data_IF_275327758873
#
_entry.id   IF_275327758873
#
_cell.length_a   1.000
_cell.length_b   1.000
_cell.length_c   1.000
_cell.angle_alpha   90.00
_cell.angle_beta   90.00
_cell.angle_gamma   90.00
#
_symmetry.space_group_name_H-M   'P 1'
#
loop_
_entity.id
_entity.type
_entity.pdbx_description
1 polymer ?
#
# COMPACT_ATOMS: atom_id res chain seq x y z
N UNK A 1 24.76 -12.93 6.99
CA UNK A 1 23.56 -12.37 6.02
C UNK A 1 24.13 -11.29 5.62
N UNK A 2 24.36 -10.87 4.14
CA UNK A 2 24.69 -9.73 3.86
C UNK A 2 23.60 -8.94 3.77
N UNK A 3 23.25 -7.92 4.40
CA UNK A 3 22.61 -6.82 4.17
C UNK A 3 22.53 -5.78 2.75
N UNK A 4 22.26 -6.89 1.52
CA UNK A 4 22.62 -6.01 0.61
C UNK A 4 21.04 -4.99 0.03
N UNK A 5 21.72 -3.94 -0.11
CA UNK A 5 20.65 -2.67 -0.22
C UNK A 5 21.14 -2.25 -1.62
N UNK A 6 19.48 -2.17 -2.81
CA UNK A 6 20.19 -2.19 -4.17
C UNK A 6 20.21 -0.13 -3.95
N UNK A 7 21.07 -0.29 -5.02
CA UNK A 7 21.00 1.62 -5.00
C UNK A 7 20.05 2.46 -5.89
N UNK A 8 18.86 1.73 -5.91
CA UNK A 8 18.09 2.02 -6.26
C UNK A 8 17.39 2.49 -5.13
N UNK A 9 17.35 1.76 -4.22
CA UNK A 9 16.77 2.12 -2.89
C UNK A 9 17.46 3.63 -2.27
N UNK A 10 18.29 4.06 -2.44
CA UNK A 10 19.07 5.00 -2.47
C UNK A 10 18.40 6.62 -3.10
N UNK A 11 18.50 6.51 -3.97
CA UNK A 11 17.79 6.86 -5.28
C UNK A 11 16.53 8.07 -5.25
N UNK A 12 15.75 6.41 -4.73
CA UNK A 12 14.05 6.29 -4.51
C UNK A 12 13.91 7.07 -3.37
N UNK A 13 14.64 7.24 -2.03
CA UNK A 13 14.40 7.96 -0.89
C UNK A 13 14.93 8.96 -0.88
N UNK A 14 16.12 9.62 -1.45
CA UNK A 14 16.56 10.87 -2.27
C UNK A 14 15.29 12.17 -2.67
N UNK A 15 14.84 11.08 -3.81
CA UNK A 15 13.72 11.71 -4.53
C UNK A 15 12.41 11.96 -3.92
N UNK A 16 12.09 11.10 -2.55
CA UNK A 16 11.23 11.06 -2.00
C UNK A 16 11.50 12.02 -0.63
N UNK A 17 12.27 12.65 -0.39
CA UNK A 17 12.78 13.81 0.99
C UNK A 17 12.48 14.68 0.22
N UNK A 18 13.38 14.88 -0.76
CA UNK A 18 13.17 16.32 -1.72
C UNK A 18 11.60 16.45 -2.50
N UNK A 19 10.69 15.56 -2.28
CA UNK A 19 9.02 16.22 -3.03
C UNK A 19 8.48 16.20 -1.92
N UNK A 20 8.86 15.50 -0.79
CA UNK A 20 8.31 15.65 0.56
C UNK A 20 8.63 17.16 1.33
N UNK A 21 9.97 17.51 0.95
CA UNK A 21 10.06 19.03 1.68
C UNK A 21 9.43 20.01 0.39
N UNK A 22 9.49 20.14 -0.71
CA UNK A 22 8.78 20.69 -1.80
C UNK A 22 7.03 21.21 -1.88
N UNK A 23 6.35 19.75 -1.70
CA UNK A 23 5.16 19.20 -1.88
C UNK A 23 3.80 19.39 -0.70
N UNK A 24 5.30 18.74 0.13
CA UNK A 24 4.69 17.99 1.29
C UNK A 24 4.20 16.87 1.08
N UNK A 25 3.22 16.30 2.28
CA UNK A 25 2.97 15.14 2.42
C UNK A 25 2.00 14.28 2.05
N UNK A 26 0.52 15.06 1.68
CA UNK A 26 -0.39 14.86 1.06
C UNK A 26 -0.60 14.72 -0.77
N UNK A 27 0.87 15.41 -1.20
CA UNK A 27 0.97 15.88 -3.08
C UNK A 27 1.27 14.89 -3.58
N UNK A 28 0.58 14.41 -4.76
CA UNK A 28 0.01 13.04 -5.61
C UNK A 28 1.48 12.45 -5.43
N UNK A 29 2.61 13.59 -6.22
CA UNK A 29 4.08 13.71 -6.20
C UNK A 29 4.93 12.88 -5.19
N UNK A 30 4.39 13.46 -3.95
CA UNK A 30 5.00 12.55 -2.79
C UNK A 30 4.77 11.16 -2.37
N UNK A 31 3.61 11.05 -2.86
CA UNK A 31 2.84 9.88 -2.55
C UNK A 31 3.35 8.67 -3.35
N UNK A 32 3.36 9.24 -4.47
CA UNK A 32 4.31 8.34 -5.84
C UNK A 32 5.92 8.35 -5.25
N UNK A 33 6.71 8.80 -5.10
CA UNK A 33 7.94 9.33 -4.72
C UNK A 33 8.16 8.00 -2.97
N UNK A 34 6.77 8.02 -2.72
CA UNK A 34 6.90 7.20 -1.07
C UNK A 34 6.68 6.04 -1.52
N UNK A 35 6.05 5.53 -2.81
CA UNK A 35 5.69 4.17 -3.60
C UNK A 35 6.43 3.41 -3.86
N UNK A 36 7.90 4.48 -4.52
CA UNK A 36 8.80 3.81 -5.44
C UNK A 36 9.79 3.55 -4.21
N UNK A 37 10.04 4.37 -2.96
CA UNK A 37 10.67 3.71 -1.84
C UNK A 37 10.43 2.36 -1.48
N UNK A 38 8.94 2.33 -1.45
CA UNK A 38 8.68 1.31 -0.58
C UNK A 38 9.04 -0.25 -1.47
N UNK A 39 8.81 -0.06 -2.45
CA UNK A 39 9.20 -0.80 -3.87
C UNK A 39 10.38 -1.29 -3.61
N UNK A 40 11.58 -0.22 -3.47
CA UNK A 40 13.01 -1.02 -3.94
C UNK A 40 13.61 -1.03 -1.69
N UNK A 41 12.49 -0.89 -1.37
CA UNK A 41 13.09 -1.41 0.30
C UNK A 41 13.81 -2.87 0.43
N UNK A 42 14.81 -2.68 0.84
CA UNK A 42 15.66 -3.83 1.59
C UNK A 42 14.52 -5.00 2.50
N UNK A 43 14.46 -6.32 1.85
CA UNK A 43 13.53 -7.45 2.41
C UNK A 43 14.12 -7.01 4.23
N UNK A 44 15.23 -6.74 4.64
CA UNK A 44 15.61 -6.77 6.35
C UNK A 44 15.13 -5.75 6.82
N UNK A 45 14.58 -4.31 5.87
CA UNK A 45 14.00 -3.13 6.61
C UNK A 45 12.68 -3.26 6.20
N UNK A 46 12.43 -3.86 5.22
CA UNK A 46 10.67 -4.32 4.57
C UNK A 46 10.48 -5.49 6.11
N UNK A 47 11.15 -6.20 6.53
CA UNK A 47 10.43 -7.33 7.95
C UNK A 47 10.45 -6.16 9.46
N UNK A 48 11.10 -5.24 9.40
CA UNK A 48 11.19 -4.03 10.35
C UNK A 48 10.32 -3.28 10.25
N UNK A 49 9.31 -3.12 9.04
CA UNK A 49 8.37 -2.06 8.91
C UNK A 49 7.18 -2.94 9.36
N UNK A 50 7.13 -4.56 8.56
CA UNK A 50 6.11 -4.96 9.18
C UNK A 50 6.02 -5.07 10.72
N UNK A 51 6.97 -5.20 11.28
CA UNK A 51 7.03 -5.43 12.88
C UNK A 51 6.48 -4.40 13.68
N UNK A 52 6.92 -3.31 12.71
CA UNK A 52 6.55 -1.86 13.31
C UNK A 52 5.46 -1.85 12.47
N UNK A 53 4.27 -2.10 12.26
CA UNK A 53 3.19 -1.68 11.94
C UNK A 53 2.50 -2.56 12.85
N UNK A 54 2.48 -4.07 12.96
CA UNK A 54 2.23 -4.37 14.12
C UNK A 54 2.45 -3.79 15.26
N UNK A 55 3.24 -3.59 16.24
CA UNK A 55 3.45 -3.18 17.18
C UNK A 55 2.60 -1.65 17.02
N UNK A 56 2.21 -0.66 16.20
CA UNK A 56 1.33 0.24 16.26
C UNK A 56 0.08 -0.02 15.90
N UNK A 57 -0.23 -1.36 15.34
CA UNK A 57 -1.75 -1.90 15.28
C UNK A 57 -1.90 -0.75 13.73
N UNK A 58 -1.12 -0.73 13.03
CA UNK A 58 -1.57 0.45 11.71
C UNK A 58 -2.41 -0.28 10.35
N UNK A 59 -2.41 -2.34 10.83
CA UNK A 59 -3.34 -2.72 9.69
C UNK A 59 -4.00 -3.99 10.55
N UNK A 60 -5.16 -3.77 10.18
CA UNK A 60 -6.05 -4.84 10.69
C UNK A 60 -5.77 -6.23 10.76
N UNK A 61 -6.24 -7.35 11.53
CA UNK A 61 -5.79 -8.86 11.53
C UNK A 61 -6.12 -9.34 9.76
N UNK A 62 -5.33 -9.97 9.20
CA UNK A 62 -5.61 -10.19 8.02
C UNK A 62 -6.47 -11.66 7.97
N UNK A 63 -7.67 -10.84 6.91
CA UNK A 63 -8.80 -11.59 6.33
C UNK A 63 -8.76 -12.79 6.01
N UNK A 64 -7.56 -13.30 5.70
CA UNK A 64 -7.20 -14.13 5.27
C UNK A 64 -6.10 -15.07 4.30
N UNK A 65 -5.52 -16.01 3.84
CA UNK A 65 -4.08 -15.86 3.24
C UNK A 65 -4.12 -16.70 2.11
N UNK A 66 -2.97 -16.63 1.54
CA UNK A 66 -3.00 -17.65 -0.36
C UNK A 66 -2.46 -18.88 0.50
N UNK A 67 -2.36 -19.17 -1.04
CA UNK A 67 -1.85 -20.47 -0.85
C UNK A 67 -0.57 -20.84 -0.30
N UNK A 68 0.26 -19.82 -0.82
CA UNK A 68 1.98 -19.60 -0.29
C UNK A 68 2.12 -18.87 1.29
N UNK A 69 0.94 -18.83 2.22
CA UNK A 69 0.99 -18.20 3.38
C UNK A 69 0.69 -16.63 3.48
N UNK A 70 0.80 -16.03 2.45
CA UNK A 70 0.76 -14.29 1.91
C UNK A 70 -0.62 -13.97 2.77
N UNK A 71 -0.68 -12.67 3.62
CA UNK A 71 -1.95 -11.70 4.15
C UNK A 71 -2.43 -11.73 3.25
N UNK A 72 -4.26 -11.76 3.10
CA UNK A 72 -4.73 -10.76 2.36
C UNK A 72 -5.86 -9.86 3.60
N UNK A 73 -6.17 -8.75 2.56
CA UNK A 73 -7.10 -7.93 3.82
C UNK A 73 -7.68 -7.51 3.08
N UNK A 74 -9.26 -7.49 3.61
CA UNK A 74 -10.55 -7.38 3.10
C UNK A 74 -10.73 -5.63 3.13
N UNK A 75 -11.27 -4.94 2.02
CA UNK A 75 -11.15 -3.55 1.87
C UNK A 75 -12.44 -3.17 3.30
N UNK A 76 -13.76 -3.73 3.50
CA UNK A 76 -14.15 -3.74 4.66
C UNK A 76 -13.37 -4.01 6.24
N UNK A 77 -12.41 -5.11 6.43
CA UNK A 77 -11.50 -4.74 7.53
C UNK A 77 -11.11 -3.40 7.88
N UNK A 78 -10.46 -2.87 6.29
CA UNK A 78 -9.56 -1.87 6.51
C UNK A 78 -10.21 -0.92 6.80
N UNK A 79 -11.25 -0.30 6.37
CA UNK A 79 -12.37 0.57 6.66
C UNK A 79 -13.01 0.68 8.07
N UNK A 80 -13.23 -0.89 8.85
CA UNK A 80 -13.71 -1.02 10.07
C UNK A 80 -12.70 -0.70 10.90
N UNK A 81 -11.29 -1.15 10.62
CA UNK A 81 -10.30 -0.44 11.59
C UNK A 81 -9.73 0.86 12.14
N UNK A 82 -10.08 1.14 10.47
CA UNK A 82 -9.48 2.99 10.80
C UNK A 82 -10.57 3.76 10.56
N UNK A 83 -12.00 3.55 11.10
CA UNK A 83 -13.45 4.08 11.62
C UNK A 83 -13.64 5.40 10.23
N UNK A 84 -13.20 4.14 9.10
CA UNK A 84 -13.71 5.52 7.81
C UNK A 84 -15.00 4.14 7.02
N UNK A 85 -15.73 4.84 6.24
CA UNK A 85 -16.60 4.32 4.95
C UNK A 85 -16.01 3.79 4.28
N UNK A 86 -17.20 2.75 4.12
CA UNK A 86 -16.37 1.87 2.43
C UNK A 86 -16.00 2.27 1.27
N UNK A 87 -16.90 3.29 1.08
CA UNK A 87 -16.67 3.82 -0.29
C UNK A 87 -15.51 4.89 -0.21
N UNK A 88 -15.02 5.24 1.16
CA UNK A 88 -13.89 6.05 1.41
C UNK A 88 -12.58 5.22 1.08
N UNK A 89 -12.82 3.76 1.99
CA UNK A 89 -11.74 2.87 1.58
C UNK A 89 -11.25 2.43 0.22
N UNK A 90 -12.01 2.36 -0.33
CA UNK A 90 -12.37 2.54 -2.16
C UNK A 90 -11.72 3.53 -2.99
N UNK A 91 -12.29 4.47 -2.50
CA UNK A 91 -11.93 5.71 -3.08
C UNK A 91 -9.73 5.79 -2.83
N UNK A 92 -10.09 5.84 -1.78
CA UNK A 92 -8.03 5.53 -1.43
C UNK A 92 -7.72 3.78 -2.12
N UNK A 93 -7.79 3.46 -1.84
CA UNK A 93 -7.30 2.18 -3.01
C UNK A 93 -7.47 2.57 -4.39
N UNK A 94 -8.53 3.34 -4.72
CA UNK A 94 -8.01 3.36 -6.06
C UNK A 94 -7.34 4.65 -6.70
N UNK A 95 -7.29 5.38 -5.64
CA UNK A 95 -6.11 6.67 -5.83
C UNK A 95 -4.75 5.66 -5.72
N UNK A 96 -4.35 4.57 -4.85
CA UNK A 96 -3.17 4.21 -4.64
C UNK A 96 -2.95 3.46 -5.83
N UNK A 97 -3.71 2.53 -6.33
CA UNK A 97 -3.46 2.08 -7.60
C UNK A 97 -3.23 2.75 -8.83
N UNK A 98 -4.02 3.62 -8.98
CA UNK A 98 -3.62 4.58 -9.78
C UNK A 98 -2.35 5.15 -9.65
N UNK A 99 -1.69 5.54 -8.11
CA UNK A 99 -0.42 6.67 -8.35
C UNK A 99 0.61 5.51 -8.51
N UNK A 100 0.40 3.89 -8.47
CA UNK A 100 1.44 2.96 -8.19
C UNK A 100 1.48 2.81 -10.34
N UNK A 101 0.69 2.58 -11.13
CA UNK A 101 0.72 2.49 -12.18
C UNK A 101 1.34 3.99 -12.85
N UNK A 102 1.29 4.71 -12.52
CA UNK A 102 1.70 6.50 -12.45
C UNK A 102 3.21 6.40 -12.68
N UNK A 103 3.70 5.51 -11.82
CA UNK A 103 5.07 5.33 -11.66
C UNK A 103 5.79 3.83 -11.89
N UNK A 104 4.72 3.25 -13.02
CA UNK A 104 5.33 1.88 -13.37
C UNK A 104 5.03 0.76 -12.75
N UNK A 105 4.57 0.70 -11.65
CA UNK A 105 4.14 -0.65 -10.20
C UNK A 105 3.11 -1.39 -10.53
N UNK A 106 3.26 -2.43 -10.86
CA UNK A 106 1.81 -3.25 -10.94
C UNK A 106 0.98 -3.39 -9.88
N UNK A 107 -0.38 -3.57 -10.26
CA UNK A 107 -1.23 -3.45 -9.27
C UNK A 107 -2.26 -4.78 -9.31
N UNK A 108 -0.59 -5.81 -9.41
CA UNK A 108 -1.08 -7.69 -9.31
C UNK A 108 -0.76 -7.55 -7.20
N UNK A 109 -2.11 -8.24 -6.95
CA UNK A 109 -2.51 -8.57 -6.01
C UNK A 109 -3.51 -8.01 -4.89
N UNK A 110 -4.03 -6.76 -5.79
CA UNK A 110 -5.27 -6.44 -5.52
C UNK A 110 -6.29 -6.90 -6.31
N UNK A 111 -7.07 -7.44 -5.59
CA UNK A 111 -8.33 -8.23 -6.24
C UNK A 111 -9.43 -7.57 -5.77
N UNK A 112 -10.28 -6.49 -7.11
CA UNK A 112 -11.13 -5.55 -6.61
C UNK A 112 -11.92 -5.49 -7.87
N UNK A 113 -13.24 -6.29 -7.17
CA UNK A 113 -14.60 -6.41 -8.07
C UNK A 113 -15.69 -5.30 -8.35
N UNK A 114 -15.54 -4.19 -8.69
CA UNK A 114 -16.45 -3.25 -8.75
C UNK A 114 -18.21 -3.56 -9.63
N UNK A 115 -17.44 -4.80 -10.45
CA UNK A 115 -19.12 -5.41 -11.06
C UNK A 115 -19.92 -6.23 -10.48
N UNK A 116 -19.90 -6.28 -9.01
CA UNK A 116 -21.34 -6.89 -8.07
C UNK A 116 -21.99 -6.07 -8.51
N UNK A 117 -23.39 -6.36 -9.55
CA UNK A 117 -24.44 -6.16 -10.10
C UNK A 117 -25.42 -6.71 -9.34
N UNK A 118 -26.05 -6.45 -8.04
CA UNK A 118 -27.14 -7.19 -7.48
C UNK A 118 -28.12 -7.04 -7.85
N UNK A 119 -28.99 -7.30 -8.35
CA UNK A 119 -30.55 -7.14 -8.45
C UNK A 119 -31.46 -7.66 -7.58
N UNK A 120 -32.47 -7.29 -6.66
CA UNK A 120 -33.60 -7.97 -6.38
C UNK A 120 -34.94 -8.08 -7.26
N UNK A 121 -34.96 -9.27 -7.11
CA UNK A 121 -35.85 -9.85 -8.44
C UNK A 121 -37.45 -10.11 -7.17
N UNK A 122 -38.42 -8.99 -7.32
CA UNK A 122 -39.53 -8.78 -7.02
C UNK A 122 -40.32 -9.93 -8.10
#
# INVERSE_FOLDING_TARGET
MNNHVDPEFFKAFDHYKAMLEQYGEHHPITEQAFLLTLHYTPEHIKAEIDAKAKELNLLPPPSGYTDDGEPMFSLEDIAKHFGISFEEAEHKLLSLMDNRQQVGLSNDGFYFNSDVKINQIQ
#
